data_IF_026459883646
#
_entry.id   IF_026459883646
#
_cell.length_a   1.000
_cell.length_b   1.000
_cell.length_c   1.000
_cell.angle_alpha   90.00
_cell.angle_beta   90.00
_cell.angle_gamma   90.00
#
_symmetry.space_group_name_H-M   'P 1'
#
loop_
_entity.id
_entity.type
_entity.pdbx_description
1 polymer ?
#
# COMPACT_ATOMS: atom_id res chain seq x y z
N UNK A 1 -42.99 -12.28 -2.68
CA UNK A 1 -42.41 -11.52 -3.75
C UNK A 1 -41.27 -11.61 -3.87
N UNK A 2 -40.86 -11.59 -5.34
CA UNK A 2 -39.69 -11.70 -5.80
C UNK A 2 -38.90 -10.26 -5.99
N UNK A 3 -38.20 -9.84 -5.13
CA UNK A 3 -37.33 -8.59 -5.16
C UNK A 3 -36.69 -8.44 -6.52
N UNK A 4 -35.72 -9.53 -6.95
CA UNK A 4 -34.57 -8.92 -8.00
C UNK A 4 -35.58 -9.70 -9.43
N UNK A 5 -36.54 -10.35 -9.08
CA UNK A 5 -37.90 -9.77 -10.77
C UNK A 5 -38.49 -8.86 -11.02
N UNK A 6 -38.55 -8.15 -9.39
CA UNK A 6 -39.22 -6.65 -9.62
C UNK A 6 -38.01 -5.56 -9.96
N UNK A 7 -36.96 -6.03 -9.85
CA UNK A 7 -36.25 -4.82 -9.42
C UNK A 7 -35.51 -4.99 -11.71
N UNK A 8 -35.92 -5.91 -12.11
CA UNK A 8 -35.33 -6.10 -13.36
C UNK A 8 -36.16 -5.83 -14.23
N UNK A 9 -37.53 -6.23 -14.12
CA UNK A 9 -39.07 -5.11 -14.73
C UNK A 9 -38.56 -3.30 -14.71
N UNK A 10 -38.58 -3.01 -13.54
CA UNK A 10 -38.37 -1.81 -13.17
C UNK A 10 -37.10 -1.13 -14.03
N UNK A 11 -35.89 -2.10 -14.07
CA UNK A 11 -35.22 -1.15 -14.68
C UNK A 11 -34.91 -1.86 -16.13
N UNK A 12 -35.84 -2.16 -16.79
CA UNK A 12 -36.14 -2.08 -17.95
C UNK A 12 -37.11 -1.05 -18.78
N UNK A 13 -38.18 -1.37 -17.77
CA UNK A 13 -39.22 -0.19 -17.72
C UNK A 13 -38.34 1.47 -17.53
N UNK A 14 -37.80 1.21 -17.00
CA UNK A 14 -36.42 3.03 -17.18
C UNK A 14 -35.95 3.56 -18.10
N UNK A 15 -35.38 2.04 -18.52
CA UNK A 15 -34.53 1.82 -20.21
C UNK A 15 -35.10 2.27 -21.08
N UNK A 16 -36.47 2.22 -21.24
CA UNK A 16 -37.67 2.32 -22.21
C UNK A 16 -38.33 3.50 -22.42
N UNK A 17 -37.96 4.39 -21.55
CA UNK A 17 -38.10 6.27 -21.48
C UNK A 17 -36.94 6.81 -21.77
N UNK A 18 -37.47 7.45 -22.78
CA UNK A 18 -36.59 8.23 -23.57
C UNK A 18 -36.03 9.44 -22.66
N UNK A 19 -34.55 9.87 -22.68
CA UNK A 19 -34.04 10.85 -21.68
C UNK A 19 -34.63 12.08 -21.82
N UNK A 20 -35.46 12.65 -20.70
CA UNK A 20 -35.95 13.67 -20.16
C UNK A 20 -35.54 14.46 -19.39
N UNK A 21 -35.61 15.67 -19.58
CA UNK A 21 -35.09 16.96 -19.00
C UNK A 21 -35.71 17.09 -17.46
N UNK A 22 -37.03 16.69 -17.58
CA UNK A 22 -38.23 16.75 -16.45
C UNK A 22 -37.51 15.53 -14.94
N UNK A 23 -36.77 16.19 -14.07
CA UNK A 23 -36.44 15.59 -12.91
C UNK A 23 -37.31 15.76 -12.15
N UNK A 24 -37.99 15.20 -10.95
CA UNK A 24 -39.06 15.36 -10.14
C UNK A 24 -38.28 16.84 -9.24
N UNK A 25 -39.40 17.58 -8.56
CA UNK A 25 -38.50 18.75 -8.12
C UNK A 25 -38.22 18.45 -6.66
N UNK A 26 -37.09 18.99 -6.60
CA UNK A 26 -35.73 18.58 -5.56
C UNK A 26 -35.24 17.37 -5.61
N UNK A 27 -35.39 16.51 -6.73
CA UNK A 27 -34.44 15.52 -6.61
C UNK A 27 -33.31 15.80 -6.55
N UNK A 28 -32.40 16.55 -7.66
CA UNK A 28 -30.85 16.78 -7.35
C UNK A 28 -30.39 17.13 -5.68
N UNK A 29 -31.56 18.31 -5.00
CA UNK A 29 -30.95 18.45 -3.73
C UNK A 29 -31.31 17.20 -2.91
N UNK A 30 -32.07 16.36 -2.98
CA UNK A 30 -31.91 14.69 -1.85
C UNK A 30 -31.11 14.25 -2.47
N UNK A 31 -30.69 14.19 -3.91
CA UNK A 31 -29.32 13.32 -4.23
C UNK A 31 -27.96 13.41 -3.59
N UNK A 32 -27.69 15.33 -3.79
CA UNK A 32 -26.63 15.89 -3.07
C UNK A 32 -26.71 15.79 -1.31
N UNK A 33 -27.93 16.28 -0.90
CA UNK A 33 -28.07 16.12 0.66
C UNK A 33 -27.28 14.87 0.65
N UNK A 34 -27.89 13.29 0.55
CA UNK A 34 -27.27 11.80 0.61
C UNK A 34 -26.17 11.82 0.37
N UNK A 35 -25.05 12.12 -0.95
CA UNK A 35 -23.99 12.36 -1.10
C UNK A 35 -23.21 12.93 0.46
N UNK A 36 -24.10 13.88 0.56
CA UNK A 36 -23.50 15.52 1.51
C UNK A 36 -22.84 14.13 3.13
N UNK A 37 -23.92 13.11 3.66
CA UNK A 37 -24.68 12.76 4.37
C UNK A 37 -23.63 11.07 4.18
N UNK A 38 -22.83 10.53 3.42
CA UNK A 38 -22.03 9.92 3.49
C UNK A 38 -21.04 10.16 4.16
N UNK A 39 -20.49 9.27 5.10
CA UNK A 39 -18.99 9.28 5.50
C UNK A 39 -18.09 9.56 4.68
N UNK A 40 -17.61 10.67 4.50
CA UNK A 40 -16.32 11.21 3.75
C UNK A 40 -15.54 10.26 4.11
N UNK A 41 -14.87 9.42 3.33
CA UNK A 41 -13.50 8.35 3.76
C UNK A 41 -12.36 9.30 3.18
N UNK A 42 -11.56 9.82 4.95
CA UNK A 42 -10.95 10.91 4.87
C UNK A 42 -9.90 10.15 4.14
N UNK A 43 -9.21 10.94 2.98
CA UNK A 43 -8.27 10.20 2.28
C UNK A 43 -6.89 10.36 2.86
N UNK A 44 -6.63 11.10 3.60
CA UNK A 44 -5.43 11.68 4.45
C UNK A 44 -5.11 10.93 5.24
N UNK A 45 -6.41 10.29 5.68
CA UNK A 45 -6.54 9.08 6.68
C UNK A 45 -5.89 7.53 6.40
N UNK A 46 -6.37 7.10 4.72
CA UNK A 46 -6.15 6.50 4.26
C UNK A 46 -4.56 6.61 4.03
N UNK A 47 -4.43 7.61 2.85
CA UNK A 47 -2.68 7.71 2.52
C UNK A 47 -1.75 7.80 3.47
N UNK A 48 -2.62 8.50 4.85
CA UNK A 48 -1.34 8.19 6.28
C UNK A 48 -1.10 6.66 6.92
N UNK A 49 -2.39 6.18 6.76
CA UNK A 49 -2.27 4.75 6.90
C UNK A 49 -1.17 3.84 6.07
N UNK A 50 -1.44 3.97 4.79
CA UNK A 50 -0.77 3.46 3.58
C UNK A 50 0.99 4.08 4.23
N UNK A 51 1.20 4.92 3.94
CA UNK A 51 2.50 5.60 4.40
C UNK A 51 3.23 4.80 5.41
N UNK A 52 2.78 5.02 6.43
CA UNK A 52 3.02 4.23 7.89
C UNK A 52 3.23 2.95 7.40
N UNK A 53 2.62 2.07 6.96
CA UNK A 53 3.08 0.57 6.26
C UNK A 53 4.45 0.59 5.57
N UNK A 54 4.77 1.42 5.04
CA UNK A 54 6.19 1.43 4.12
C UNK A 54 7.07 2.17 5.11
N UNK A 55 6.65 2.98 5.91
CA UNK A 55 7.84 3.60 6.75
C UNK A 55 9.00 2.57 7.83
N UNK A 56 8.00 1.69 8.05
CA UNK A 56 8.10 0.68 9.28
C UNK A 56 9.05 -0.42 8.83
N UNK A 57 8.88 -1.08 7.73
CA UNK A 57 9.88 -2.01 7.56
C UNK A 57 11.15 -1.11 6.97
N UNK A 58 11.10 0.02 6.25
CA UNK A 58 12.61 0.96 5.90
C UNK A 58 13.48 0.96 7.66
N UNK A 59 12.15 1.53 8.75
CA UNK A 59 12.75 2.41 10.07
C UNK A 59 13.34 0.47 10.58
N UNK A 60 13.01 -0.95 10.57
CA UNK A 60 13.22 -1.87 10.63
C UNK A 60 14.24 -2.27 10.41
N UNK A 61 14.37 -2.57 8.99
CA UNK A 61 15.86 -2.41 8.46
C UNK A 61 16.86 -1.92 8.93
N UNK A 62 16.76 -0.45 9.35
CA UNK A 62 17.76 0.78 9.29
C UNK A 62 18.14 -0.32 11.27
N UNK A 63 17.39 -0.49 12.07
CA UNK A 63 17.40 -0.47 13.05
C UNK A 63 18.40 -2.00 13.38
N UNK A 64 18.13 -2.91 12.32
CA UNK A 64 18.68 -4.06 12.70
C UNK A 64 19.60 -4.15 11.95
N UNK A 65 19.96 -3.51 11.08
CA UNK A 65 22.12 -3.17 10.38
C UNK A 65 22.35 -2.31 11.49
N UNK A 66 22.04 -1.38 12.17
CA UNK A 66 22.63 -0.49 13.31
C UNK A 66 22.84 -1.47 14.86
N UNK A 67 21.72 -2.84 14.60
CA UNK A 67 22.37 -3.60 15.64
C UNK A 67 23.30 -4.13 15.48
N UNK A 68 23.56 -4.95 14.28
CA UNK A 68 24.42 -5.96 13.67
C UNK A 68 25.69 -5.02 13.63
N UNK A 69 26.12 -3.89 12.96
CA UNK A 69 27.01 -3.28 13.17
C UNK A 69 27.75 -3.53 14.31
N UNK A 70 26.79 -2.99 15.33
CA UNK A 70 27.06 -2.48 17.25
C UNK A 70 27.16 -3.92 17.28
N UNK A 71 27.18 -5.11 17.42
CA UNK A 71 27.65 -6.60 17.60
C UNK A 71 28.39 -7.07 17.06
N UNK A 72 28.52 -6.92 16.01
CA UNK A 72 29.44 -7.26 14.83
C UNK A 72 30.85 -6.79 14.79
N UNK A 73 31.51 -6.29 15.55
CA UNK A 73 32.54 -5.78 15.55
C UNK A 73 32.98 -4.58 15.18
N UNK A 74 34.06 -3.34 15.54
CA UNK A 74 34.54 -2.31 14.97
C UNK A 74 34.92 -2.22 14.03
N UNK A 75 34.66 -1.41 12.61
CA UNK A 75 35.81 -1.72 11.30
C UNK A 75 36.79 -1.16 11.59
N UNK A 76 37.73 -2.09 11.24
CA UNK A 76 38.97 -2.00 11.16
C UNK A 76 39.54 -0.73 10.73
N UNK A 77 40.42 -0.32 11.08
CA UNK A 77 40.85 1.33 10.94
C UNK A 77 41.44 1.53 9.41
N UNK A 78 42.36 -0.03 9.14
CA UNK A 78 43.00 -0.60 7.85
C UNK A 78 42.07 -1.52 7.13
N UNK A 79 41.51 -0.78 6.16
CA UNK A 79 41.02 -1.48 4.72
C UNK A 79 41.46 -2.14 3.97
N UNK A 80 43.02 -1.69 4.03
CA UNK A 80 43.82 -3.12 3.15
C UNK A 80 43.87 -4.61 4.04
N UNK A 81 43.91 -4.79 5.25
CA UNK A 81 43.86 -5.72 6.32
C UNK A 81 42.50 -6.46 6.00
N UNK A 82 41.31 -5.81 5.88
CA UNK A 82 40.45 -6.60 5.17
C UNK A 82 40.33 -6.91 4.17
N UNK A 83 41.27 -6.27 3.44
CA UNK A 83 40.42 -6.50 1.69
C UNK A 83 41.57 -7.87 1.66
N UNK A 84 42.35 -7.91 2.26
CA UNK A 84 43.94 -9.10 2.48
C UNK A 84 43.10 -10.09 3.04
N UNK A 85 42.51 -10.28 3.93
CA UNK A 85 41.49 -11.03 4.78
C UNK A 85 40.69 -12.13 3.48
N UNK A 86 39.68 -10.54 3.27
CA UNK A 86 38.49 -11.25 2.54
C UNK A 86 39.51 -12.11 1.10
N UNK A 87 40.13 -11.20 0.31
CA UNK A 87 40.82 -12.15 -0.68
C UNK A 87 41.76 -14.05 -0.18
N UNK A 88 41.66 -13.41 0.82
CA UNK A 88 42.50 -14.99 1.16
C UNK A 88 41.88 -15.52 1.64
N UNK A 89 40.87 -15.29 2.33
CA UNK A 89 40.03 -16.17 2.38
C UNK A 89 39.08 -17.19 1.27
N UNK A 90 38.88 -16.32 0.59
CA UNK A 90 38.28 -16.69 -0.44
C UNK A 90 39.29 -18.07 -1.11
N UNK A 91 40.20 -17.16 -1.59
CA UNK A 91 41.46 -18.54 -2.02
C UNK A 91 41.57 -19.58 -1.38
N UNK A 92 41.72 -19.61 0.07
CA UNK A 92 41.75 -20.92 1.14
C UNK A 92 40.77 -21.61 0.90
N UNK A 93 39.20 -21.25 0.52
CA UNK A 93 38.28 -21.69 0.16
C UNK A 93 37.93 -22.63 -1.30
N UNK A 94 38.81 -21.82 -2.07
CA UNK A 94 38.77 -22.59 -3.22
C UNK A 94 39.88 -23.76 -3.12
N UNK A 95 40.89 -23.30 -2.41
CA UNK A 95 41.90 -24.67 -2.37
C UNK A 95 41.51 -25.65 -1.74
N UNK A 96 40.98 -25.68 -0.71
CA UNK A 96 40.62 -26.94 0.37
C UNK A 96 39.46 -27.50 -0.31
N UNK A 97 38.60 -26.85 -1.38
CA UNK A 97 37.59 -28.25 -2.40
C UNK A 97 38.06 -28.85 -3.56
N UNK A 98 39.45 -28.75 -3.31
CA UNK A 98 40.10 -29.45 -4.52
C UNK A 98 40.68 -30.69 -3.43
#
# INVERSE_FOLDING_TARGET
MNLPELEKKLLKAARSQPPADSVPYAFEQRIMARLRAEPRMDPLAFWGRMLWRAAVPCLAMVVVMFVLSHLGGQPSDNLADDFEQTLFAGISQAIESW
#
